data_IF_375694123715
#
_entry.id   IF_375694123715
#
_cell.length_a   1.000
_cell.length_b   1.000
_cell.length_c   1.000
_cell.angle_alpha   90.00
_cell.angle_beta   90.00
_cell.angle_gamma   90.00
#
_symmetry.space_group_name_H-M   'P 1'
#
loop_
_entity.id
_entity.type
_entity.pdbx_description
1 polymer ?
#
# COMPACT_ATOMS: atom_id res chain seq x y z
N UNK A 1 -20.44 21.22 -31.39
CA UNK A 1 -19.06 20.41 -30.79
C UNK A 1 -19.03 19.15 -30.33
N UNK A 2 -19.83 19.39 -28.92
CA UNK A 2 -19.83 18.40 -28.49
C UNK A 2 -20.88 16.88 -28.86
N UNK A 3 -21.11 16.98 -29.82
CA UNK A 3 -22.08 15.19 -30.35
C UNK A 3 -20.90 14.69 -30.87
N UNK A 4 -20.23 15.07 -32.13
CA UNK A 4 -19.89 14.45 -32.79
C UNK A 4 -18.33 13.19 -32.09
N UNK A 5 -17.85 14.19 -31.19
CA UNK A 5 -17.29 13.20 -30.16
C UNK A 5 -17.35 12.29 -29.34
N UNK A 6 -18.47 11.61 -29.25
CA UNK A 6 -18.90 10.75 -28.57
C UNK A 6 -19.12 9.70 -29.58
N UNK A 7 -19.31 10.22 -30.81
CA UNK A 7 -19.80 8.86 -31.85
C UNK A 7 -17.91 8.55 -32.45
N UNK A 8 -17.04 9.68 -32.47
CA UNK A 8 -16.01 9.23 -32.86
C UNK A 8 -15.14 8.56 -31.80
N UNK A 9 -15.30 8.44 -30.38
CA UNK A 9 -14.79 7.34 -29.38
C UNK A 9 -15.44 6.19 -29.34
N UNK A 10 -17.00 6.24 -29.74
CA UNK A 10 -17.42 5.15 -29.98
C UNK A 10 -16.78 4.56 -31.18
N UNK A 11 -16.80 4.86 -32.20
CA UNK A 11 -15.96 4.25 -33.61
C UNK A 11 -14.02 3.87 -33.04
N UNK A 12 -13.82 4.35 -32.05
CA UNK A 12 -12.15 4.31 -31.62
C UNK A 12 -12.44 3.01 -31.27
N UNK A 13 -13.04 2.94 -30.16
CA UNK A 13 -13.40 2.19 -29.46
C UNK A 13 -13.54 0.40 -29.77
N UNK A 14 -14.31 0.28 -30.91
CA UNK A 14 -14.30 -0.38 -31.81
C UNK A 14 -13.40 -1.06 -32.33
N UNK A 15 -12.28 -0.62 -32.61
CA UNK A 15 -10.95 -0.67 -33.16
C UNK A 15 -9.99 -1.60 -32.44
N UNK A 16 -9.95 -1.30 -30.89
CA UNK A 16 -9.17 -1.47 -30.07
C UNK A 16 -9.18 -3.15 -30.06
N UNK A 17 -7.94 -3.27 -29.75
CA UNK A 17 -7.64 -4.95 -29.87
C UNK A 17 -7.17 -5.16 -28.31
N UNK A 18 -7.82 -6.34 -27.77
CA UNK A 18 -7.14 -6.80 -26.00
C UNK A 18 -5.53 -6.83 -26.57
N UNK A 19 -4.94 -6.09 -25.25
CA UNK A 19 -3.61 -6.71 -25.33
C UNK A 19 -3.36 -7.49 -24.98
N UNK A 20 -2.53 -8.44 -26.18
CA UNK A 20 -1.88 -9.71 -25.92
C UNK A 20 -1.00 -9.53 -24.38
N UNK A 21 -1.54 -10.59 -23.45
CA UNK A 21 -0.44 -10.78 -22.53
C UNK A 21 0.15 -12.65 -22.44
N UNK A 22 1.07 -12.33 -22.20
CA UNK A 22 1.30 -14.09 -22.88
C UNK A 22 1.37 -14.74 -21.57
N UNK A 23 0.87 -16.19 -21.56
CA UNK A 23 1.14 -16.67 -20.42
C UNK A 23 1.80 -17.08 -19.81
N UNK A 24 2.56 -16.96 -18.68
CA UNK A 24 3.79 -17.37 -17.93
C UNK A 24 3.60 -18.93 -18.26
N UNK A 25 4.89 -19.48 -18.63
CA UNK A 25 5.32 -20.63 -18.84
C UNK A 25 5.61 -21.03 -17.39
N UNK A 26 6.16 -20.29 -16.30
CA UNK A 26 6.92 -20.55 -15.11
C UNK A 26 5.46 -20.83 -14.18
N UNK A 27 5.96 -21.63 -12.87
CA UNK A 27 4.87 -21.72 -12.12
C UNK A 27 4.45 -20.93 -11.21
N UNK A 28 3.32 -20.46 -10.67
CA UNK A 28 2.81 -19.73 -9.96
C UNK A 28 3.89 -19.37 -8.13
N UNK A 29 3.68 -20.71 -8.06
CA UNK A 29 5.60 -20.71 -6.72
C UNK A 29 6.88 -20.09 -7.05
N UNK A 30 7.52 -19.81 -8.52
CA UNK A 30 8.29 -18.97 -8.58
C UNK A 30 8.21 -17.71 -8.80
N UNK A 31 7.21 -16.73 -8.89
CA UNK A 31 7.23 -15.21 -9.32
C UNK A 31 6.33 -14.86 -7.75
N UNK A 32 5.15 -15.77 -6.72
CA UNK A 32 5.01 -15.45 -6.04
C UNK A 32 5.39 -14.70 -5.34
N UNK A 33 5.39 -13.62 -4.55
CA UNK A 33 6.24 -12.52 -3.70
C UNK A 33 7.54 -11.97 -3.90
N UNK A 34 7.46 -12.24 -5.08
CA UNK A 34 8.87 -11.74 -6.17
C UNK A 34 9.31 -10.32 -5.66
N UNK A 35 8.33 -9.82 -5.38
CA UNK A 35 8.55 -8.13 -4.77
C UNK A 35 8.25 -7.81 -3.89
N UNK A 36 8.08 -8.95 -2.86
CA UNK A 36 8.34 -8.66 -1.39
C UNK A 36 8.68 -9.05 -0.68
N UNK A 37 9.90 -8.14 0.62
CA UNK A 37 10.14 -8.43 1.26
C UNK A 37 10.02 -9.38 2.36
N UNK A 38 9.65 -10.87 2.14
CA UNK A 38 8.66 -11.40 3.36
C UNK A 38 10.01 -12.17 4.26
N UNK A 39 9.37 -13.15 4.92
CA UNK A 39 10.34 -13.67 5.84
C UNK A 39 11.86 -14.77 4.94
N UNK A 40 11.79 -15.06 3.74
CA UNK A 40 12.77 -15.60 3.13
C UNK A 40 13.61 -14.43 2.51
N UNK A 41 13.27 -13.63 2.33
CA UNK A 41 13.89 -12.49 1.62
C UNK A 41 14.74 -11.89 3.05
N UNK A 42 14.22 -11.37 4.12
CA UNK A 42 14.78 -11.32 5.65
C UNK A 42 15.81 -12.07 5.58
N UNK A 43 15.61 -13.34 5.92
CA UNK A 43 17.00 -14.52 6.56
C UNK A 43 17.86 -14.47 5.47
N UNK A 44 18.06 -14.44 4.34
CA UNK A 44 18.86 -14.12 3.47
C UNK A 44 19.51 -12.88 3.30
N UNK A 45 19.00 -11.55 3.35
CA UNK A 45 19.61 -10.56 3.53
C UNK A 45 19.98 -9.69 4.70
N UNK A 46 19.30 -10.23 5.91
CA UNK A 46 19.85 -9.77 7.26
C UNK A 46 20.18 -10.63 7.98
N UNK A 47 21.19 -10.12 8.63
CA UNK A 47 22.08 -10.65 10.09
C UNK A 47 20.86 -12.16 10.56
N UNK A 48 21.48 -13.15 11.03
CA UNK A 48 20.73 -14.05 11.69
C UNK A 48 20.36 -13.51 13.13
N UNK A 49 20.34 -12.87 13.80
CA UNK A 49 20.07 -12.01 15.29
C UNK A 49 19.53 -11.21 14.66
N UNK A 50 19.29 -10.73 14.13
CA UNK A 50 18.44 -9.31 13.27
C UNK A 50 17.41 -10.21 12.53
N UNK A 51 17.17 -10.90 11.86
CA UNK A 51 16.20 -12.11 11.34
C UNK A 51 15.56 -12.35 12.37
N UNK A 52 16.21 -12.79 13.74
CA UNK A 52 15.08 -13.84 15.19
C UNK A 52 14.42 -12.69 15.71
N UNK A 53 15.08 -11.18 15.66
CA UNK A 53 14.05 -10.33 16.29
C UNK A 53 13.14 -9.65 15.81
N UNK A 54 13.33 -9.09 14.22
CA UNK A 54 12.25 -9.05 13.19
C UNK A 54 11.24 -9.93 13.59
N UNK A 55 11.27 -11.49 13.52
CA UNK A 55 10.52 -12.43 13.56
C UNK A 55 9.83 -11.90 15.37
N UNK A 56 10.13 -11.25 15.65
CA UNK A 56 9.31 -11.02 17.19
C UNK A 56 8.88 -9.91 17.98
N UNK A 57 9.59 -9.36 16.50
CA UNK A 57 8.78 -7.62 16.57
C UNK A 57 7.32 -7.98 15.85
N UNK A 58 7.68 -9.18 14.55
CA UNK A 58 6.29 -9.05 13.73
C UNK A 58 5.39 -10.15 14.24
N UNK A 59 5.96 -10.70 15.29
CA UNK A 59 4.73 -11.90 15.85
C UNK A 59 4.16 -11.45 17.12
N UNK A 60 5.02 -10.88 17.60
CA UNK A 60 4.49 -10.25 19.31
C UNK A 60 5.01 -9.15 19.63
N UNK A 61 4.73 -7.98 18.52
CA UNK A 61 4.97 -6.68 19.12
C UNK A 61 6.17 -6.27 19.82
N UNK A 62 7.21 -6.78 19.46
CA UNK A 62 8.13 -6.32 20.54
C UNK A 62 8.73 -5.19 19.72
N UNK A 63 9.80 -4.14 20.56
CA UNK A 63 10.11 -3.28 20.11
C UNK A 63 11.38 -3.45 19.12
N UNK A 64 11.12 -2.20 18.12
CA UNK A 64 12.35 -2.06 17.23
C UNK A 64 13.70 -1.02 17.50
N UNK A 65 14.80 -1.44 18.12
CA UNK A 65 15.52 -0.73 18.08
C UNK A 65 16.21 -0.26 16.88
N UNK A 66 16.86 1.39 17.12
CA UNK A 66 17.71 1.73 16.22
C UNK A 66 18.97 0.63 15.51
N UNK A 67 19.82 -0.08 16.64
CA UNK A 67 20.66 -0.84 15.60
C UNK A 67 20.07 -1.87 14.83
N UNK A 68 19.33 -2.74 15.41
CA UNK A 68 18.28 -3.32 14.58
C UNK A 68 17.37 -3.12 12.85
N UNK A 69 17.24 -1.81 13.31
CA UNK A 69 16.59 -0.91 12.11
C UNK A 69 17.75 -0.36 11.29
N UNK A 70 18.70 -0.28 11.85
CA UNK A 70 19.93 0.07 10.80
C UNK A 70 20.35 -0.62 9.78
N UNK A 71 20.31 -2.08 10.33
CA UNK A 71 20.74 -3.37 10.03
C UNK A 71 19.39 -3.84 9.32
N UNK A 72 18.48 -3.58 9.20
CA UNK A 72 16.77 -3.92 8.59
C UNK A 72 17.27 -3.15 7.19
N UNK A 73 16.98 -1.81 7.12
CA UNK A 73 17.64 -0.65 6.66
C UNK A 73 18.56 -0.86 5.26
N UNK A 74 19.41 -1.43 5.53
CA UNK A 74 20.63 -2.08 5.02
C UNK A 74 20.11 -3.35 3.69
N UNK A 75 19.87 -4.06 4.51
CA UNK A 75 19.79 -5.25 4.15
C UNK A 75 18.10 -5.42 2.81
N UNK A 76 17.33 -4.29 3.22
CA UNK A 76 15.86 -3.97 2.36
C UNK A 76 16.71 -3.33 1.30
N UNK A 77 16.88 -2.07 1.77
CA UNK A 77 17.95 -1.52 0.37
C UNK A 77 18.53 -2.30 -0.58
N UNK A 78 19.82 -2.94 0.08
CA UNK A 78 20.23 -4.46 -1.29
C UNK A 78 19.08 -5.38 -1.90
N UNK A 79 18.30 -5.59 -1.05
CA UNK A 79 16.89 -6.43 -1.81
C UNK A 79 16.64 -5.97 -3.14
N UNK A 80 16.01 -4.14 -2.43
CA UNK A 80 15.05 -3.44 -3.69
C UNK A 80 16.53 -3.06 -4.88
N UNK A 81 17.57 -2.75 -4.23
CA UNK A 81 18.44 -2.66 -5.55
C UNK A 81 18.72 -3.73 -6.42
N UNK A 82 18.66 -4.64 -6.12
CA UNK A 82 18.98 -6.03 -6.85
C UNK A 82 17.85 -6.43 -7.80
N UNK A 83 16.35 -5.56 -7.31
CA UNK A 83 15.09 -5.87 -8.25
C UNK A 83 15.17 -4.07 -9.43
N UNK A 84 16.38 -3.68 -9.01
CA UNK A 84 16.22 -2.33 -9.37
C UNK A 84 15.44 -1.02 -9.04
N UNK A 85 15.55 -1.16 -7.65
CA UNK A 85 15.14 -0.02 -7.09
C UNK A 85 15.56 1.27 -7.38
N UNK A 86 15.53 2.62 -6.96
CA UNK A 86 16.02 4.07 -6.86
C UNK A 86 15.68 4.89 -5.53
N UNK A 87 13.96 4.36 -5.79
CA UNK A 87 13.36 4.98 -4.89
C UNK A 87 13.43 4.44 -3.64
N UNK A 88 12.74 5.22 -2.30
CA UNK A 88 12.04 4.63 -1.41
C UNK A 88 10.58 5.36 -1.01
N UNK A 89 9.48 4.86 -0.66
CA UNK A 89 8.34 6.11 -0.44
C UNK A 89 7.45 5.22 0.71
N UNK A 90 7.27 6.13 1.73
CA UNK A 90 6.24 5.63 2.74
C UNK A 90 5.01 5.74 2.36
N UNK A 91 4.39 4.21 1.92
CA UNK A 91 3.32 3.95 1.34
C UNK A 91 1.85 3.92 3.01
N UNK A 92 1.29 4.89 2.37
CA UNK A 92 -0.04 4.68 3.57
C UNK A 92 -1.32 5.24 3.18
N UNK A 93 -2.14 5.13 3.77
CA UNK A 93 -3.84 5.62 3.64
C UNK A 93 -4.12 6.15 4.12
N UNK A 94 -3.86 7.76 4.18
CA UNK A 94 -4.64 8.73 4.72
C UNK A 94 -6.22 8.86 5.08
N UNK A 95 -6.76 9.70 6.08
CA UNK A 95 -8.10 9.82 5.77
C UNK A 95 -9.07 10.91 4.68
N UNK A 96 -8.25 10.67 3.41
CA UNK A 96 -8.65 10.93 2.04
C UNK A 96 -9.11 10.16 1.30
N UNK A 97 -9.34 8.79 1.51
CA UNK A 97 -10.28 7.77 0.99
C UNK A 97 -8.78 7.49 -0.40
N UNK A 98 -7.69 7.85 -0.36
CA UNK A 98 -6.69 7.17 -1.65
C UNK A 98 -5.34 6.55 -0.80
N UNK A 99 -4.68 6.20 -1.56
CA UNK A 99 -3.11 6.33 -1.04
C UNK A 99 -2.32 7.56 -1.12
N UNK A 100 -1.27 7.80 -0.10
CA UNK A 100 -0.72 8.80 0.01
C UNK A 100 1.10 7.97 -0.58
N UNK A 101 2.11 8.91 -1.01
CA UNK A 101 3.20 8.30 -1.48
C UNK A 101 4.09 9.46 -1.72
N UNK A 102 5.46 9.59 -1.04
CA UNK A 102 6.54 10.66 -1.33
C UNK A 102 7.81 9.82 -1.69
N UNK A 103 8.24 10.06 -2.87
CA UNK A 103 9.32 9.17 -3.73
C UNK A 103 10.49 9.88 -3.03
N UNK A 104 11.37 9.36 -2.18
CA UNK A 104 12.69 9.54 -1.68
C UNK A 104 13.65 8.99 -2.28
N UNK A 105 14.76 9.34 -3.12
CA UNK A 105 15.95 8.80 -4.18
C UNK A 105 16.87 8.05 -2.72
N UNK A 106 17.36 7.07 -3.18
CA UNK A 106 18.26 6.30 -1.88
C UNK A 106 19.70 7.51 -1.73
N UNK A 107 19.54 8.32 -2.78
CA UNK A 107 20.78 9.31 -3.16
C UNK A 107 21.32 10.28 -2.28
N UNK A 108 22.41 10.16 -1.43
CA UNK A 108 23.15 11.40 -0.56
C UNK A 108 24.51 11.43 -1.04
N UNK A 109 24.89 12.52 -0.71
CA UNK A 109 26.39 13.10 -1.11
C UNK A 109 27.10 12.85 -0.17
N UNK A 110 28.70 12.35 -0.78
CA UNK A 110 29.48 11.96 0.41
C UNK A 110 30.14 12.71 0.36
N UNK A 111 30.11 14.25 0.51
CA UNK A 111 30.89 15.15 0.89
C UNK A 111 32.12 15.45 0.55
N UNK A 112 32.36 14.63 -0.21
CA UNK A 112 34.14 15.00 -1.50
C UNK A 112 33.74 14.90 -2.86
N UNK A 113 32.34 15.14 -3.34
CA UNK A 113 32.19 15.58 -4.76
C UNK A 113 31.60 14.13 -5.37
N UNK A 114 31.19 13.30 -5.05
CA UNK A 114 30.61 12.25 -5.24
C UNK A 114 28.95 12.32 -4.85
N UNK A 115 28.22 11.15 -5.01
CA UNK A 115 27.28 10.43 -4.60
C UNK A 115 27.31 9.25 -4.40
N UNK A 116 26.55 8.75 -3.15
CA UNK A 116 26.21 7.09 -2.35
C UNK A 116 24.82 7.30 -2.27
N UNK A 117 24.55 5.52 -2.22
CA UNK A 117 22.90 5.72 -2.10
C UNK A 117 23.43 5.07 -0.69
N UNK A 118 21.95 5.93 0.12
CA UNK A 118 22.26 5.73 1.29
C UNK A 118 20.50 5.40 1.87
N UNK A 119 20.33 4.50 3.02
CA UNK A 119 18.75 4.01 2.93
C UNK A 119 18.99 3.52 4.88
N UNK A 120 18.49 4.69 5.65
CA UNK A 120 19.10 4.17 6.93
C UNK A 120 17.41 3.54 8.29
N UNK A 121 18.21 3.23 9.33
CA UNK A 121 16.90 2.30 10.21
C UNK A 121 16.12 4.28 10.85
N UNK A 122 16.88 5.51 10.14
CA UNK A 122 15.68 6.49 11.12
C UNK A 122 14.55 6.67 10.18
N UNK A 123 14.59 6.23 8.61
CA UNK A 123 13.50 6.35 7.80
C UNK A 123 12.48 5.38 8.68
N UNK A 124 12.88 4.00 8.58
CA UNK A 124 12.41 3.24 8.80
C UNK A 124 11.01 3.28 10.11
N UNK A 125 12.22 4.33 11.15
CA UNK A 125 11.51 4.00 12.86
C UNK A 125 10.51 5.47 12.49
N UNK A 126 10.72 6.62 12.31
CA UNK A 126 9.99 7.75 12.01
C UNK A 126 10.55 8.64 10.92
N UNK A 127 10.24 8.87 10.36
CA UNK A 127 9.99 9.69 9.17
C UNK A 127 8.62 10.98 8.78
N UNK A 128 9.66 12.24 8.85
CA UNK A 128 8.73 13.48 8.91
C UNK A 128 8.18 13.88 7.28
N UNK A 129 7.18 12.70 6.79
CA UNK A 129 6.84 13.29 5.47
C UNK A 129 6.65 14.60 5.53
N UNK A 130 6.17 14.99 4.52
CA UNK A 130 6.07 16.72 4.00
C UNK A 130 4.42 16.72 4.24
N UNK A 131 3.62 17.05 5.17
CA UNK A 131 2.68 16.46 5.45
C UNK A 131 1.39 17.95 5.50
N UNK A 132 2.64 19.57 5.00
CA UNK A 132 1.69 20.26 5.21
C UNK A 132 0.80 20.67 3.82
N UNK A 133 1.19 19.68 2.70
CA UNK A 133 -0.13 19.92 1.75
C UNK A 133 -1.53 19.11 1.96
N UNK A 134 -1.54 18.14 3.39
CA UNK A 134 -2.76 17.41 3.14
C UNK A 134 -3.90 18.70 3.73
N UNK A 135 -5.38 18.56 3.58
CA UNK A 135 -5.71 19.21 3.81
C UNK A 135 -6.06 19.72 5.46
N UNK A 136 -6.25 20.71 5.97
CA UNK A 136 -5.64 21.26 7.04
C UNK A 136 -7.08 21.93 7.45
N UNK A 137 -8.02 21.89 6.99
CA UNK A 137 -9.64 22.68 7.09
C UNK A 137 -9.21 24.10 7.29
N UNK A 138 -8.11 24.73 7.42
CA UNK A 138 -7.32 26.14 7.49
C UNK A 138 -7.53 26.40 9.29
N UNK A 139 -7.38 25.44 10.24
CA UNK A 139 -7.31 25.65 11.60
C UNK A 139 -6.33 25.33 12.32
N UNK A 140 -5.38 25.01 11.57
CA UNK A 140 -3.94 24.45 12.43
C UNK A 140 -2.68 25.46 11.41
N UNK A 141 -2.08 26.10 12.08
CA UNK A 141 -0.86 26.44 11.83
C UNK A 141 0.15 25.51 10.92
N UNK A 142 1.23 26.27 9.79
CA UNK A 142 1.88 24.87 9.35
C UNK A 142 2.64 24.89 10.39
N UNK A 143 3.04 25.10 11.33
CA UNK A 143 4.26 24.25 11.98
C UNK A 143 3.59 23.05 12.69
N UNK A 144 2.24 22.85 13.04
CA UNK A 144 1.22 22.06 13.85
C UNK A 144 0.56 20.83 12.66
N UNK A 145 0.62 21.32 11.24
CA UNK A 145 0.55 20.69 10.13
C UNK A 145 1.53 19.35 9.81
N UNK A 146 2.58 19.26 10.60
CA UNK A 146 3.63 18.40 10.59
C UNK A 146 2.81 16.89 11.33
N UNK A 147 2.71 15.88 10.06
CA UNK A 147 2.67 14.52 10.55
C UNK A 147 3.99 13.31 10.50
N UNK A 148 3.65 12.45 11.12
CA UNK A 148 5.12 11.45 11.00
C UNK A 148 4.68 10.02 10.38
N UNK A 149 5.11 9.81 9.89
CA UNK A 149 4.87 8.11 9.15
C UNK A 149 6.03 7.09 10.42
N UNK A 150 5.42 6.20 10.51
CA UNK A 150 5.95 5.29 11.14
C UNK A 150 6.15 3.57 10.55
N UNK A 151 7.09 2.99 10.28
CA UNK A 151 7.03 1.72 9.49
C UNK A 151 6.22 0.67 10.39
N UNK A 152 5.30 -0.04 9.62
CA UNK A 152 4.39 -1.34 10.37
C UNK A 152 4.80 -2.57 10.16
N UNK A 153 5.84 -2.98 10.68
CA UNK A 153 6.69 -4.33 10.29
C UNK A 153 5.60 -5.43 10.21
N UNK A 154 4.41 -5.25 10.51
CA UNK A 154 3.68 -6.54 10.26
C UNK A 154 2.92 -6.80 9.06
N UNK A 155 2.82 -5.56 8.12
CA UNK A 155 2.71 -5.51 6.80
C UNK A 155 4.44 -5.41 5.97
N UNK A 156 4.67 -6.84 5.06
CA UNK A 156 5.67 -6.76 4.76
C UNK A 156 6.33 -5.12 3.54
N UNK A 157 7.69 -4.92 3.27
CA UNK A 157 7.48 -4.07 2.45
C UNK A 157 7.62 -4.93 0.72
N UNK A 158 7.45 -4.13 0.15
CA UNK A 158 7.39 -4.37 -0.91
C UNK A 158 7.82 -3.39 -2.69
N UNK A 159 8.17 -3.82 -3.47
CA UNK A 159 8.52 -2.89 -4.78
C UNK A 159 7.65 -2.78 -5.49
N UNK A 160 7.51 -1.86 -6.18
CA UNK A 160 6.50 -1.64 -7.24
C UNK A 160 7.65 -0.65 -8.23
N UNK A 161 7.44 -0.82 -9.54
CA UNK A 161 8.47 -0.33 -10.80
C UNK A 161 9.91 0.01 -9.75
N UNK A 162 10.45 0.93 -9.72
CA UNK A 162 11.70 1.01 -9.31
C UNK A 162 11.65 1.93 -7.75
N UNK A 163 10.47 1.64 -7.27
CA UNK A 163 10.31 2.24 -5.58
C UNK A 163 9.62 1.45 -4.66
N UNK A 164 10.99 1.17 -3.46
CA UNK A 164 10.73 0.12 -2.20
C UNK A 164 9.46 1.20 -1.43
N UNK A 165 8.13 0.22 -1.48
CA UNK A 165 7.33 0.67 -0.82
C UNK A 165 6.84 0.38 0.55
N UNK A 166 7.44 1.06 1.89
CA UNK A 166 7.16 1.43 3.05
C UNK A 166 5.96 0.99 3.75
N UNK A 167 5.20 0.24 4.31
CA UNK A 167 3.96 0.32 4.47
C UNK A 167 4.22 1.13 5.86
N UNK A 168 3.18 2.38 6.33
CA UNK A 168 3.71 3.31 7.47
C UNK A 168 2.30 3.60 8.33
N UNK A 169 1.94 3.77 9.28
CA UNK A 169 1.24 4.80 10.42
C UNK A 169 0.85 6.21 9.39
N UNK A 170 0.31 6.74 10.04
CA UNK A 170 0.28 8.44 9.67
C UNK A 170 -0.08 8.95 10.91
N UNK A 171 0.51 9.72 11.70
CA UNK A 171 0.13 10.47 12.86
C UNK A 171 0.18 11.91 13.00
N UNK A 172 -0.34 12.18 13.69
CA UNK A 172 -0.12 13.79 13.85
C UNK A 172 1.19 14.33 14.90
N UNK A 173 1.14 15.50 14.84
CA UNK A 173 2.18 16.02 15.62
C UNK A 173 1.75 15.59 17.06
N UNK A 174 -0.07 16.11 17.52
CA UNK A 174 -0.77 15.63 19.09
C UNK A 174 -0.83 14.18 19.17
N UNK A 175 -0.24 13.46 18.29
CA UNK A 175 -0.56 11.98 18.55
C UNK A 175 -1.82 11.37 18.10
N UNK A 176 -2.43 12.15 17.55
CA UNK A 176 -3.85 11.47 16.76
C UNK A 176 -3.60 10.77 15.52
N UNK A 177 -4.44 9.82 15.69
CA UNK A 177 -4.32 8.91 13.91
C UNK A 177 -4.46 9.69 12.80
N UNK A 178 -4.21 10.11 11.77
CA UNK A 178 -4.49 10.60 10.44
C UNK A 178 -4.86 9.82 9.13
N UNK A 179 -4.66 8.01 9.36
CA UNK A 179 -4.79 7.27 8.60
C UNK A 179 -5.42 6.41 9.04
N UNK A 180 -6.34 4.80 7.93
CA UNK A 180 -6.98 4.31 8.48
C UNK A 180 -6.14 3.03 9.14
N UNK A 181 -4.79 3.02 8.87
CA UNK A 181 -4.05 1.98 9.30
C UNK A 181 -3.93 1.71 11.33
N UNK A 182 -3.99 2.43 11.61
CA UNK A 182 -3.39 3.08 13.18
C UNK A 182 -4.68 2.52 13.89
N UNK A 183 -6.11 2.95 13.27
CA UNK A 183 -7.19 2.68 14.34
C UNK A 183 -7.34 1.24 13.77
N UNK A 184 -7.13 0.76 13.23
CA UNK A 184 -7.89 -0.75 13.03
C UNK A 184 -6.59 -1.32 13.50
N UNK A 185 -5.41 -1.21 13.50
CA UNK A 185 -4.52 -1.91 14.48
C UNK A 185 -4.37 -1.85 15.75
N UNK A 186 -5.72 -0.71 16.39
CA UNK A 186 -6.28 -0.28 17.99
C UNK A 186 -7.50 -1.65 17.58
N UNK A 187 -7.81 -1.70 16.68
CA UNK A 187 -9.34 -2.31 16.54
C UNK A 187 -9.04 -4.00 16.92
N UNK A 188 -8.26 -4.78 15.65
CA UNK A 188 -7.43 -6.12 16.03
C UNK A 188 -6.97 -6.33 17.26
N UNK A 189 -6.35 -5.08 18.28
CA UNK A 189 -5.74 -5.62 19.38
C UNK A 189 -7.10 -5.39 20.32
N UNK A 190 -7.70 -4.97 20.10
CA UNK A 190 -9.34 -5.06 21.20
C UNK A 190 -9.61 -6.51 20.97
N UNK A 191 -9.97 -6.58 19.44
CA UNK A 191 -10.62 -8.01 19.57
C UNK A 191 -10.00 -9.32 19.57
N UNK A 192 -8.43 -9.40 19.91
CA UNK A 192 -7.84 -10.50 19.99
C UNK A 192 -8.19 -10.43 21.44
N UNK A 193 -7.76 -9.30 22.36
CA UNK A 193 -7.72 -9.10 23.81
C UNK A 193 -9.12 -9.96 24.37
N UNK A 194 -10.04 -9.20 23.56
CA UNK A 194 -11.60 -9.50 24.62
C UNK A 194 -11.84 -11.09 23.96
N UNK A 195 -11.63 -11.44 22.52
CA UNK A 195 -11.84 -12.91 22.42
C UNK A 195 -10.71 -14.17 22.70
N UNK A 196 -9.47 -13.59 23.00
CA UNK A 196 -8.77 -14.42 23.79
C UNK A 196 -9.25 -14.82 25.29
N UNK A 197 -9.62 -13.85 25.94
CA UNK A 197 -10.18 -13.77 27.03
C UNK A 197 -11.33 -15.01 27.45
N UNK A 198 -12.15 -14.67 26.26
CA UNK A 198 -13.79 -15.55 26.06
C UNK A 198 -13.31 -16.95 25.64
N UNK A 199 -11.94 -17.16 24.93
CA UNK A 199 -11.74 -18.46 24.05
C UNK A 199 -11.12 -19.06 25.25
N UNK A 200 -10.81 -18.46 26.46
CA UNK A 200 -9.59 -19.40 27.80
C UNK A 200 -10.75 -20.21 28.77
N UNK A 201 -12.34 -19.90 28.42
CA UNK A 201 -13.03 -20.75 29.09
C UNK A 201 -13.31 -22.06 28.60
N UNK A 202 -13.15 -21.89 27.16
CA UNK A 202 -13.00 -23.54 26.65
C UNK A 202 -11.98 -24.10 26.60
N UNK A 203 -10.69 -23.35 26.29
CA UNK A 203 -9.44 -23.50 25.69
C UNK A 203 -8.44 -22.94 26.72
N UNK A 204 -7.51 -22.99 27.73
CA UNK A 204 -6.74 -22.37 28.64
C UNK A 204 -5.28 -22.42 28.07
N UNK A 205 -5.27 -23.13 26.66
CA UNK A 205 -4.13 -22.75 26.18
C UNK A 205 -4.00 -21.76 25.51
N UNK A 206 -4.98 -21.11 24.82
CA UNK A 206 -5.09 -20.26 23.72
C UNK A 206 -4.39 -18.51 23.94
N UNK A 207 -3.67 -18.29 22.99
CA UNK A 207 -2.70 -17.00 23.81
C UNK A 207 -3.15 -16.08 22.94
N UNK A 208 -3.76 -16.29 21.59
CA UNK A 208 -4.14 -15.02 20.95
C UNK A 208 -5.09 -15.74 19.93
N UNK A 209 -6.02 -14.63 19.49
CA UNK A 209 -6.94 -14.54 18.35
C UNK A 209 -7.00 -13.79 17.33
N UNK A 210 -6.67 -14.35 15.77
CA UNK A 210 -6.33 -13.56 14.88
C UNK A 210 -7.59 -13.22 14.08
N UNK A 211 -8.03 -12.61 13.65
CA UNK A 211 -9.15 -11.97 12.47
C UNK A 211 -8.20 -11.86 10.82
N UNK A 212 -9.20 -12.82 10.21
CA UNK A 212 -8.97 -13.02 9.28
C UNK A 212 -9.98 -12.18 8.37
N UNK A 213 -9.73 -11.29 6.68
CA UNK A 213 -9.91 -11.12 6.15
C UNK A 213 -9.88 -11.50 4.46
N UNK A 214 -11.58 -11.88 3.98
CA UNK A 214 -11.53 -12.35 2.83
C UNK A 214 -12.17 -11.79 1.77
N UNK A 215 -11.44 -10.68 1.12
CA UNK A 215 -12.42 -9.50 0.47
C UNK A 215 -12.99 -10.19 -1.37
N UNK A 216 -13.76 -9.48 -1.24
CA UNK A 216 -14.37 -9.34 -2.38
C UNK A 216 -14.02 -8.26 -3.18
N UNK A 217 -13.62 -7.80 -4.47
CA UNK A 217 -13.53 -6.38 -5.33
C UNK A 217 -14.39 -6.69 -6.61
N UNK A 218 -15.47 -5.85 -6.77
CA UNK A 218 -16.02 -5.46 -7.44
C UNK A 218 -15.44 -3.77 -8.28
N UNK A 219 -15.83 -3.65 -9.77
CA UNK A 219 -15.21 -2.46 -10.07
C UNK A 219 -16.15 -2.55 -12.03
N UNK A 220 -16.26 -1.65 -12.07
CA UNK A 220 -16.57 -1.27 -13.67
C UNK A 220 -15.28 -0.92 -14.61
N UNK A 221 -15.43 -1.35 -15.56
CA UNK A 221 -14.54 -0.80 -16.74
C UNK A 221 -15.12 -0.35 -17.96
N UNK A 222 -14.84 0.92 -18.10
CA UNK A 222 -15.15 1.45 -19.27
C UNK A 222 -14.11 2.32 -20.36
N UNK A 223 -14.01 1.82 -21.29
CA UNK A 223 -13.18 2.46 -22.50
C UNK A 223 -12.62 4.14 -22.03
N UNK A 224 -11.04 4.10 -22.28
CA UNK A 224 -10.68 5.36 -21.66
C UNK A 224 -11.58 6.85 -22.04
N UNK A 225 -11.86 6.18 -23.78
CA UNK A 225 -12.14 7.40 -24.78
C UNK A 225 -14.06 7.98 -24.54
N UNK A 226 -14.70 6.32 -24.06
CA UNK A 226 -15.73 7.08 -23.70
C UNK A 226 -16.52 7.53 -22.22
N UNK A 227 -14.99 7.08 -21.05
CA UNK A 227 -15.21 7.71 -20.04
C UNK A 227 -14.67 9.12 -20.59
N UNK A 228 -13.70 9.76 -20.92
CA UNK A 228 -13.31 10.91 -21.00
C UNK A 228 -14.05 11.51 -21.77
N UNK A 229 -15.38 10.87 -22.58
CA UNK A 229 -16.45 11.67 -23.31
C UNK A 229 -17.58 11.84 -22.35
N UNK A 230 -17.58 11.44 -20.52
CA UNK A 230 -18.94 12.01 -19.62
C UNK A 230 -17.99 12.81 -18.79
N UNK A 231 -17.91 13.81 -18.23
CA UNK A 231 -17.49 14.62 -17.67
C UNK A 231 -17.99 14.14 -16.20
N UNK A 232 -19.25 14.04 -16.61
CA UNK A 232 -19.75 13.33 -15.06
C UNK A 232 -19.76 12.34 -14.29
N UNK A 233 -19.17 11.04 -15.30
CA UNK A 233 -18.31 10.08 -14.96
C UNK A 233 -16.54 10.25 -14.22
N UNK A 234 -16.24 11.19 -15.18
CA UNK A 234 -14.96 11.77 -15.08
C UNK A 234 -15.02 12.41 -13.95
N UNK A 235 -15.86 13.34 -13.57
CA UNK A 235 -15.19 14.03 -12.14
C UNK A 235 -15.93 13.76 -11.20
N UNK A 236 -16.89 12.67 -11.10
CA UNK A 236 -17.71 12.04 -10.01
C UNK A 236 -17.43 10.42 -9.64
N UNK A 237 -17.14 9.78 -10.53
CA UNK A 237 -16.55 8.53 -10.04
C UNK A 237 -17.54 7.90 -10.72
N UNK A 238 -19.35 8.38 -10.59
CA UNK A 238 -20.73 7.82 -11.54
C UNK A 238 -21.30 8.88 -12.45
N UNK A 239 -22.39 8.42 -12.92
CA UNK A 239 -22.75 8.34 -14.08
C UNK A 239 -24.18 9.70 -13.61
N UNK A 240 -24.03 10.93 -13.21
CA UNK A 240 -24.79 11.93 -13.03
C UNK A 240 -26.79 11.57 -13.37
N UNK A 241 -26.65 11.47 -14.76
CA UNK A 241 -27.69 11.47 -15.59
C UNK A 241 -27.13 10.35 -16.94
N UNK A 242 -28.62 9.85 -17.19
CA UNK A 242 -28.58 8.27 -18.28
C UNK A 242 -29.79 8.10 -17.91
N UNK A 243 -30.22 7.86 -19.31
CA UNK A 243 -31.34 6.95 -19.08
C UNK A 243 -30.90 5.00 -18.66
N UNK A 244 -31.66 4.71 -17.91
CA UNK A 244 -31.20 3.32 -17.61
C UNK A 244 -30.83 1.56 -18.77
N UNK A 245 -29.88 1.27 -18.22
CA UNK A 245 -29.66 0.14 -19.23
C UNK A 245 -31.10 -0.64 -19.43
N UNK A 246 -31.39 -0.89 -20.54
CA UNK A 246 -32.73 -1.83 -20.56
C UNK A 246 -32.13 -3.46 -19.62
N UNK A 247 -30.92 -4.37 -19.33
CA UNK A 247 -30.87 -4.73 -18.77
C UNK A 247 -30.44 -4.03 -17.31
N UNK A 248 -29.98 -3.56 -16.53
CA UNK A 248 -29.80 -2.51 -15.38
C UNK A 248 -28.92 -3.83 -15.02
N UNK A 249 -28.77 -4.13 -13.58
CA UNK A 249 -28.05 -5.00 -12.75
C UNK A 249 -28.29 -6.71 -13.00
N UNK A 250 -28.90 -7.20 -14.23
CA UNK A 250 -29.14 -7.98 -14.53
C UNK A 250 -27.55 -8.77 -14.55
N UNK A 251 -26.84 -9.18 -13.99
CA UNK A 251 -25.57 -9.43 -14.01
C UNK A 251 -25.42 -11.18 -14.20
N UNK A 252 -26.41 -12.05 -13.55
CA UNK A 252 -26.22 -13.27 -13.65
C UNK A 252 -25.70 -13.69 -14.86
N UNK A 253 -25.23 -13.35 -15.85
CA UNK A 253 -25.00 -13.79 -16.93
C UNK A 253 -22.87 -13.42 -17.00
N UNK A 254 -22.82 -12.73 -16.06
CA UNK A 254 -21.45 -12.47 -15.76
C UNK A 254 -20.69 -12.79 -14.43
N UNK A 255 -21.07 -13.75 -13.66
CA UNK A 255 -20.69 -14.73 -12.53
C UNK A 255 -19.89 -15.81 -13.00
N UNK A 256 -20.23 -16.23 -14.23
CA UNK A 256 -19.90 -17.60 -14.95
C UNK A 256 -19.44 -17.22 -16.81
N UNK A 257 -19.43 -15.82 -17.17
CA UNK A 257 -19.48 -15.29 -18.67
C UNK A 257 -17.87 -15.66 -18.91
N UNK A 258 -17.89 -15.99 -20.11
CA UNK A 258 -16.70 -15.80 -21.31
C UNK A 258 -16.35 -14.72 -21.46
N UNK A 259 -15.52 -14.53 -20.34
CA UNK A 259 -14.77 -13.00 -21.10
C UNK A 259 -13.83 -13.50 -21.40
#
# INVERSE_FOLDING_TARGET
MSSTLRFQVVGEAFTKKPVEVPNRKDRPSEYFAKYVFNRQKMFKYLPIKVYEKMCDVIDNGATLDMATANAVAEGMKKWAMELGATHCTHWFQPLTEGTAEKHDGFVEYDWKGGMVEEFTGKELIQQEPDASSFPSGGIRSTFEARGYSAWDPASPVFVIGDTLMIPTVFISYTGEALDYKAPLKKALKAVDKAATEVARYFYPDVKKVVSNLGWEQEYFLVDEGLYAARPDLLMTGRTLMGHDSAKNQQMDDHYFGSI
#
